data_IF_834673908661
#
_entry.id   IF_834673908661
#
_cell.length_a   1.000
_cell.length_b   1.000
_cell.length_c   1.000
_cell.angle_alpha   90.00
_cell.angle_beta   90.00
_cell.angle_gamma   90.00
#
_symmetry.space_group_name_H-M   'P 1'
#
loop_
_entity.id
_entity.type
_entity.pdbx_description
1 polymer ?
#
# COMPACT_ATOMS: atom_id res chain seq x y z
N UNK A 1 -31.25 62.39 45.93
CA UNK A 1 -31.24 61.38 46.86
C UNK A 1 -31.45 60.12 45.34
N UNK A 2 -30.15 59.11 45.71
CA UNK A 2 -30.49 57.78 45.35
C UNK A 2 -31.27 57.39 43.64
N UNK A 3 -30.36 57.34 42.56
CA UNK A 3 -29.41 56.65 42.44
C UNK A 3 -29.60 54.89 42.16
N UNK A 4 -29.87 54.45 41.28
CA UNK A 4 -29.61 52.86 41.01
C UNK A 4 -29.48 52.70 39.34
N UNK A 5 -28.64 52.84 38.61
CA UNK A 5 -27.79 52.30 37.56
C UNK A 5 -27.49 51.16 37.81
N UNK A 6 -27.98 50.04 36.46
CA UNK A 6 -27.65 48.94 35.54
C UNK A 6 -27.85 48.79 33.93
N UNK A 7 -26.94 49.74 33.47
CA UNK A 7 -25.97 48.74 32.81
C UNK A 7 -26.17 47.77 31.13
N UNK A 8 -26.35 48.77 30.46
CA UNK A 8 -26.38 47.50 29.52
C UNK A 8 -24.55 46.90 29.20
N UNK A 9 -24.18 46.04 28.88
CA UNK A 9 -23.45 45.03 28.74
C UNK A 9 -23.00 45.00 27.25
N UNK A 10 -22.26 45.04 26.28
CA UNK A 10 -22.11 44.88 25.16
C UNK A 10 -20.65 43.56 25.72
N UNK A 11 -21.00 42.76 24.84
CA UNK A 11 -19.73 41.91 24.70
C UNK A 11 -18.59 41.33 25.94
N UNK A 12 -19.08 39.16 25.61
CA UNK A 12 -17.47 39.10 25.60
C UNK A 12 -17.69 38.16 25.10
N UNK A 13 -16.74 37.95 24.05
CA UNK A 13 -16.27 36.68 23.44
C UNK A 13 -15.64 35.68 24.59
N UNK A 14 -16.01 34.15 24.50
CA UNK A 14 -15.34 33.59 25.08
C UNK A 14 -15.02 32.74 23.78
N UNK A 15 -13.68 33.07 23.10
CA UNK A 15 -12.77 31.70 22.35
C UNK A 15 -12.55 30.77 23.19
N UNK A 16 -12.71 29.29 23.25
CA UNK A 16 -11.87 28.16 23.70
C UNK A 16 -13.38 27.05 22.77
N UNK A 17 -12.72 26.00 22.58
CA UNK A 17 -11.60 25.22 22.07
C UNK A 17 -12.25 25.04 20.44
N UNK A 18 -11.35 25.31 19.74
CA UNK A 18 -11.31 24.65 17.77
C UNK A 18 -10.94 22.99 18.51
N UNK A 19 -11.76 21.91 17.18
CA UNK A 19 -10.99 20.50 17.20
C UNK A 19 -11.98 19.83 18.15
N UNK A 20 -12.63 18.33 17.30
CA UNK A 20 -12.08 17.65 16.32
C UNK A 20 -13.49 17.36 15.34
N UNK A 21 -13.66 17.58 14.14
CA UNK A 21 -14.39 17.28 13.31
C UNK A 21 -13.71 15.50 13.24
N UNK A 22 -14.11 14.75 13.41
CA UNK A 22 -13.97 13.16 12.90
C UNK A 22 -15.37 13.19 12.36
N UNK A 23 -15.00 12.93 10.76
CA UNK A 23 -15.62 12.23 9.80
C UNK A 23 -15.64 10.91 10.09
N UNK A 24 -16.79 10.78 10.74
CA UNK A 24 -17.43 8.99 10.91
C UNK A 24 -18.47 9.23 10.06
N UNK A 25 -18.41 8.00 9.16
CA UNK A 25 -19.07 7.24 8.36
C UNK A 25 -20.84 6.51 9.07
N UNK A 26 -21.37 7.17 9.61
CA UNK A 26 -22.72 6.68 10.23
C UNK A 26 -23.31 5.78 8.93
N UNK A 27 -23.39 4.44 9.42
CA UNK A 27 -24.13 3.40 8.92
C UNK A 27 -24.74 3.12 9.67
N UNK A 28 -26.40 3.41 9.43
CA UNK A 28 -27.59 3.19 9.97
C UNK A 28 -28.21 1.58 9.90
N UNK A 29 -28.11 0.96 10.93
CA UNK A 29 -28.52 -0.71 11.39
C UNK A 29 -29.81 -0.85 10.11
N UNK A 30 -30.05 -0.56 8.79
CA UNK A 30 -30.96 -1.03 8.41
C UNK A 30 -31.66 -2.12 8.23
N UNK A 31 -32.65 -2.69 9.56
CA UNK A 31 -33.44 -4.15 9.46
C UNK A 31 -34.52 -3.74 7.61
N UNK A 32 -34.01 -3.61 6.74
CA UNK A 32 -35.07 -3.66 5.80
C UNK A 32 -34.97 -5.25 5.11
N UNK A 33 -35.87 -5.71 4.38
CA UNK A 33 -35.82 -7.30 3.86
C UNK A 33 -35.21 -6.98 2.14
N UNK A 34 -34.23 -7.91 2.18
CA UNK A 34 -33.60 -8.65 1.20
C UNK A 34 -33.16 -7.68 -0.25
N UNK A 35 -32.30 -7.66 0.08
CA UNK A 35 -31.60 -7.64 -1.50
C UNK A 35 -30.89 -8.94 -1.36
N UNK A 36 -30.05 -9.69 -2.29
CA UNK A 36 -28.98 -10.45 -2.13
C UNK A 36 -27.87 -9.81 -1.45
N UNK A 37 -27.32 -10.39 -0.18
CA UNK A 37 -25.86 -9.83 0.39
C UNK A 37 -24.79 -9.97 -0.91
N UNK A 38 -24.86 -9.10 -1.36
CA UNK A 38 -23.66 -9.12 -2.51
C UNK A 38 -22.07 -8.89 -2.54
N UNK A 39 -21.67 -8.11 -0.90
CA UNK A 39 -20.68 -7.61 -0.40
C UNK A 39 -20.66 -7.94 1.14
N UNK A 40 -19.40 -7.92 1.67
CA UNK A 40 -19.38 -7.33 3.07
C UNK A 40 -19.83 -6.14 3.81
N UNK A 41 -19.98 -5.40 2.67
CA UNK A 41 -20.06 -3.98 3.01
C UNK A 41 -21.80 -4.12 3.73
N UNK A 42 -22.75 -5.01 2.44
CA UNK A 42 -24.14 -5.24 2.97
C UNK A 42 -24.26 -5.90 4.13
N UNK A 43 -23.20 -6.90 4.50
CA UNK A 43 -23.22 -7.67 5.65
C UNK A 43 -23.64 -6.85 6.71
N UNK A 44 -22.56 -6.31 6.61
CA UNK A 44 -22.02 -5.29 7.82
C UNK A 44 -22.92 -3.95 8.15
N UNK A 45 -24.12 -3.70 7.35
CA UNK A 45 -24.74 -2.63 7.47
C UNK A 45 -26.12 -3.61 7.66
N UNK A 46 -26.33 -4.94 7.86
CA UNK A 46 -27.54 -5.33 7.78
C UNK A 46 -27.55 -5.90 9.56
N UNK A 47 -26.17 -6.55 9.96
CA UNK A 47 -25.84 -6.97 10.90
C UNK A 47 -24.62 -5.86 11.53
N UNK A 48 -24.40 -5.23 12.20
CA UNK A 48 -23.56 -4.09 12.58
C UNK A 48 -22.93 -5.26 13.84
N UNK A 49 -23.02 -6.46 14.24
CA UNK A 49 -22.36 -6.81 15.17
C UNK A 49 -21.99 -7.92 14.55
N UNK A 50 -21.69 -8.15 13.08
CA UNK A 50 -21.06 -9.59 12.30
C UNK A 50 -19.40 -9.54 12.63
N UNK A 51 -18.98 -10.51 12.86
CA UNK A 51 -17.64 -10.89 13.42
C UNK A 51 -16.50 -10.66 12.09
N UNK A 52 -15.41 -10.44 12.29
CA UNK A 52 -14.38 -11.06 11.10
C UNK A 52 -14.36 -12.18 10.83
N UNK A 53 -14.57 -12.80 9.42
CA UNK A 53 -14.25 -14.05 9.18
C UNK A 53 -14.83 -14.58 7.87
N UNK A 54 -15.13 -15.88 7.58
CA UNK A 54 -15.73 -16.30 6.10
C UNK A 54 -17.22 -16.07 6.05
N UNK A 55 -17.90 -15.49 5.09
CA UNK A 55 -18.83 -15.82 4.67
C UNK A 55 -19.41 -15.51 3.38
N UNK A 56 -20.74 -16.36 3.24
CA UNK A 56 -21.13 -16.81 1.84
C UNK A 56 -22.33 -15.01 1.34
N UNK A 57 -21.52 -14.94 -0.07
CA UNK A 57 -22.21 -13.78 -0.85
C UNK A 57 -22.79 -14.47 -1.61
N UNK A 58 -24.03 -13.45 -2.09
CA UNK A 58 -24.82 -14.07 -3.15
C UNK A 58 -24.22 -13.12 -4.57
N UNK A 59 -23.99 -13.95 -5.93
CA UNK A 59 -23.50 -13.80 -7.31
C UNK A 59 -24.41 -13.78 -7.83
N UNK A 60 -24.12 -13.13 -9.31
CA UNK A 60 -25.08 -13.72 -10.44
C UNK A 60 -24.45 -14.70 -10.73
N UNK A 61 -23.25 -15.60 -10.41
CA UNK A 61 -22.46 -17.14 -11.02
C UNK A 61 -22.86 -18.50 -9.73
N UNK A 62 -23.66 -17.71 -8.55
CA UNK A 62 -23.62 -18.69 -7.26
C UNK A 62 -23.51 -17.91 -6.18
N UNK A 63 -23.61 -18.26 -4.97
CA UNK A 63 -22.85 -18.40 -4.03
C UNK A 63 -21.48 -18.56 -3.96
N UNK A 64 -20.69 -17.20 -3.29
CA UNK A 64 -19.12 -17.29 -3.48
C UNK A 64 -18.82 -16.89 -1.88
N UNK A 65 -17.92 -17.58 -1.37
CA UNK A 65 -17.24 -17.80 0.04
C UNK A 65 -16.27 -16.68 -0.01
N UNK A 66 -16.71 -15.61 0.87
CA UNK A 66 -15.28 -14.30 1.00
C UNK A 66 -14.96 -14.11 2.79
N UNK A 67 -13.75 -13.88 2.69
CA UNK A 67 -13.13 -13.40 3.88
C UNK A 67 -13.74 -11.77 4.06
N UNK A 68 -14.64 -11.49 4.69
CA UNK A 68 -15.13 -10.23 5.71
C UNK A 68 -13.92 -9.43 6.70
N UNK A 69 -13.31 -8.58 6.22
CA UNK A 69 -12.92 -7.46 7.60
C UNK A 69 -14.27 -6.98 7.96
N UNK A 70 -14.71 -7.03 9.46
CA UNK A 70 -15.96 -6.46 9.73
C UNK A 70 -15.40 -5.47 11.02
N UNK A 71 -14.04 -5.20 11.39
CA UNK A 71 -13.65 -4.49 12.04
C UNK A 71 -12.66 -3.08 11.45
N UNK A 72 -12.81 -1.99 11.93
CA UNK A 72 -12.33 -1.17 11.86
C UNK A 72 -10.95 -1.11 11.01
N UNK A 73 -10.85 -0.43 9.86
CA UNK A 73 -9.79 -0.74 8.64
C UNK A 73 -9.53 0.51 7.84
N UNK A 74 -8.47 1.03 7.20
CA UNK A 74 -8.10 1.88 6.74
C UNK A 74 -9.18 3.77 7.52
N UNK A 75 -9.38 3.54 8.63
CA UNK A 75 -10.19 4.71 9.19
C UNK A 75 -11.70 4.30 8.97
N UNK A 76 -12.18 3.11 8.34
CA UNK A 76 -13.24 3.09 8.24
C UNK A 76 -14.07 2.11 8.56
N UNK A 77 -15.30 1.71 8.97
CA UNK A 77 -15.59 0.82 9.85
C UNK A 77 -15.45 -0.29 8.81
N UNK A 78 -16.18 -1.69 9.70
CA UNK A 78 -15.63 -2.91 8.66
C UNK A 78 -16.78 -3.11 7.00
N UNK A 79 -16.44 -4.23 7.05
CA UNK A 79 -17.58 -4.57 5.69
C UNK A 79 -16.61 -4.62 4.42
N UNK A 80 -15.10 -5.16 4.81
CA UNK A 80 -14.22 -5.09 4.10
C UNK A 80 -13.61 -6.56 3.19
N UNK A 81 -14.09 -6.54 1.94
CA UNK A 81 -13.79 -7.79 1.47
C UNK A 81 -12.32 -7.98 0.81
N UNK A 82 -11.42 -9.26 1.61
CA UNK A 82 -10.48 -9.05 1.16
C UNK A 82 -10.17 -10.15 -0.27
N UNK A 83 -9.26 -9.25 -1.44
CA UNK A 83 -9.05 -9.92 -2.56
C UNK A 83 -8.30 -10.50 -2.85
N UNK A 84 -7.10 -10.37 -1.88
CA UNK A 84 -5.54 -11.15 -1.91
C UNK A 84 -5.32 -11.42 -0.64
N UNK A 85 -4.37 -12.45 0.10
CA UNK A 85 -4.03 -12.69 1.37
C UNK A 85 -2.68 -13.22 0.78
N UNK A 86 -1.40 -13.10 1.44
CA UNK A 86 0.10 -14.16 1.37
C UNK A 86 0.60 -13.63 2.56
N UNK A 87 0.88 -15.15 3.40
CA UNK A 87 1.87 -15.10 4.44
C UNK A 87 2.72 -15.95 4.67
N UNK A 88 3.93 -15.80 3.80
CA UNK A 88 5.08 -16.64 3.72
C UNK A 88 6.01 -17.23 5.28
N UNK A 89 5.12 -16.87 6.27
CA UNK A 89 5.62 -16.84 7.63
C UNK A 89 5.32 -18.21 8.01
N UNK A 90 4.04 -18.96 7.44
CA UNK A 90 3.15 -19.75 7.22
C UNK A 90 4.41 -20.86 6.51
N UNK A 91 4.63 -21.72 6.72
CA UNK A 91 5.44 -22.90 6.81
C UNK A 91 4.59 -23.72 5.10
N UNK A 92 3.46 -23.60 5.47
CA UNK A 92 2.60 -24.32 4.05
C UNK A 92 2.35 -23.43 3.39
N UNK A 93 2.47 -22.14 2.99
CA UNK A 93 2.12 -21.30 2.16
C UNK A 93 3.53 -21.09 1.10
N UNK A 94 2.47 -21.04 -0.08
CA UNK A 94 3.87 -21.30 -1.40
C UNK A 94 3.41 -20.02 -2.11
N UNK A 95 4.77 -19.66 -2.82
CA UNK A 95 4.85 -18.51 -3.85
C UNK A 95 3.46 -18.45 -4.93
N UNK A 96 2.91 -17.63 -5.29
CA UNK A 96 1.94 -17.23 -6.21
C UNK A 96 2.55 -17.76 -7.78
N UNK A 97 1.92 -18.56 -8.46
CA UNK A 97 2.33 -18.85 -9.73
C UNK A 97 2.59 -17.68 -10.59
N UNK A 98 4.12 -18.17 -10.97
CA UNK A 98 4.92 -17.26 -11.85
C UNK A 98 6.01 -16.39 -10.82
N UNK A 99 6.05 -16.41 -9.56
CA UNK A 99 6.63 -15.84 -8.50
C UNK A 99 7.66 -16.87 -8.47
N UNK A 100 9.06 -16.41 -7.91
CA UNK A 100 9.88 -17.70 -7.14
C UNK A 100 10.57 -17.48 -5.42
N UNK A 101 10.57 -18.59 -5.37
CA UNK A 101 10.98 -18.67 -3.97
C UNK A 101 12.21 -17.79 -3.78
N UNK A 102 12.37 -17.07 -2.85
CA UNK A 102 13.61 -16.28 -2.07
C UNK A 102 13.22 -17.04 -0.90
N UNK A 103 15.05 -17.79 -0.17
CA UNK A 103 14.93 -18.17 0.89
C UNK A 103 16.32 -17.69 1.56
N UNK A 104 16.37 -16.96 3.08
CA UNK A 104 17.43 -16.87 3.69
C UNK A 104 17.37 -16.90 5.32
N UNK A 105 17.96 -17.82 5.75
CA UNK A 105 17.49 -18.21 6.92
C UNK A 105 16.44 -18.60 7.18
N UNK A 106 15.80 -18.11 8.18
CA UNK A 106 14.53 -18.58 8.41
C UNK A 106 13.21 -17.77 7.74
N UNK A 107 13.61 -16.52 6.99
CA UNK A 107 13.06 -15.65 6.04
C UNK A 107 12.47 -16.21 4.59
N UNK A 108 11.22 -16.41 4.51
CA UNK A 108 10.54 -16.54 3.18
C UNK A 108 10.11 -15.92 2.18
N UNK A 109 10.17 -15.55 0.64
CA UNK A 109 9.67 -14.51 0.07
C UNK A 109 9.47 -14.81 -1.15
N UNK A 110 8.71 -13.57 -1.87
CA UNK A 110 8.61 -14.14 -3.36
C UNK A 110 8.56 -12.69 -4.14
N UNK A 111 9.42 -13.22 -5.24
CA UNK A 111 10.31 -12.54 -6.01
C UNK A 111 10.06 -12.79 -7.72
N UNK A 112 10.62 -11.72 -8.75
CA UNK A 112 10.24 -12.31 -9.95
C UNK A 112 11.61 -13.46 -10.15
N UNK A 113 11.09 -14.04 -11.23
CA UNK A 113 11.74 -15.05 -11.79
C UNK A 113 12.96 -14.26 -12.75
N UNK A 114 13.90 -15.41 -12.61
CA UNK A 114 15.44 -15.11 -12.95
C UNK A 114 15.14 -14.46 -14.08
N UNK A 115 15.58 -13.23 -14.30
CA UNK A 115 15.53 -12.46 -15.86
C UNK A 115 17.41 -11.80 -15.58
N UNK A 116 17.47 -11.40 -16.94
CA UNK A 116 18.92 -10.35 -16.85
C UNK A 116 18.59 -8.99 -17.70
N UNK A 117 17.00 -9.03 -17.19
CA UNK A 117 16.69 -7.48 -17.84
C UNK A 117 15.40 -7.14 -16.96
N UNK A 118 15.04 -5.91 -17.02
CA UNK A 118 14.07 -5.18 -16.44
C UNK A 118 12.80 -6.10 -16.53
N UNK A 119 11.63 -6.10 -15.49
CA UNK A 119 10.74 -7.31 -15.93
C UNK A 119 9.55 -7.07 -14.42
N UNK A 120 8.54 -7.53 -14.94
CA UNK A 120 7.88 -7.49 -13.89
C UNK A 120 7.15 -9.26 -13.58
N UNK A 121 6.68 -9.42 -12.34
CA UNK A 121 5.77 -10.83 -12.36
C UNK A 121 4.60 -10.04 -11.75
N UNK A 122 3.28 -10.60 -12.46
CA UNK A 122 1.85 -9.90 -11.60
C UNK A 122 0.66 -10.99 -11.21
N UNK A 123 0.31 -10.40 -10.17
CA UNK A 123 -1.34 -11.55 -9.52
C UNK A 123 -2.00 -10.54 -9.92
N UNK A 124 -3.18 -11.12 -10.68
CA UNK A 124 -4.59 -10.76 -10.61
C UNK A 124 -5.36 -10.61 -9.66
N UNK A 125 -6.02 -9.94 -8.79
CA UNK A 125 -7.26 -10.47 -7.63
C UNK A 125 -8.28 -10.21 -7.71
N UNK A 126 -9.04 -11.08 -8.46
CA UNK A 126 -10.78 -10.88 -8.98
C UNK A 126 -11.36 -10.41 -7.67
N UNK A 127 -12.13 -9.05 -7.85
CA UNK A 127 -13.11 -9.17 -6.97
C UNK A 127 -14.77 -9.94 -7.24
N UNK A 128 -14.72 -10.66 -8.08
CA UNK A 128 -15.64 -11.32 -8.79
C UNK A 128 -16.46 -10.50 -9.25
N UNK A 129 -18.11 -10.33 -8.78
CA UNK A 129 -19.30 -9.14 -9.13
C UNK A 129 -19.19 -8.24 -8.34
N UNK A 130 -18.12 -7.66 -7.36
CA UNK A 130 -18.53 -7.01 -6.23
C UNK A 130 -17.81 -5.73 -6.86
N UNK A 131 -18.83 -4.68 -6.38
CA UNK A 131 -18.36 -3.38 -6.82
C UNK A 131 -18.44 -2.67 -5.62
N UNK A 132 -16.73 -1.81 -5.89
CA UNK A 132 -15.85 -1.08 -5.06
C UNK A 132 -15.74 0.07 -5.05
N UNK A 133 -15.41 0.78 -4.22
CA UNK A 133 -14.77 2.62 -4.46
C UNK A 133 -13.71 2.88 -3.58
N UNK A 134 -13.23 1.61 -2.47
CA UNK A 134 -12.15 2.05 -1.84
C UNK A 134 -11.46 0.86 -2.16
N UNK A 135 -9.90 1.01 -1.61
CA UNK A 135 -9.11 -0.07 -1.65
C UNK A 135 -7.96 0.12 -0.85
N UNK A 136 -7.72 -0.91 0.19
CA UNK A 136 -7.21 -0.58 1.44
C UNK A 136 -6.43 -2.06 1.38
N UNK A 137 -4.80 -1.75 1.87
CA UNK A 137 -4.10 -3.12 1.99
C UNK A 137 -2.32 -2.40 2.73
N UNK A 138 -2.10 -3.66 2.69
CA UNK A 138 -0.60 -3.72 3.31
C UNK A 138 0.26 -5.01 2.29
N UNK A 139 1.43 -4.10 2.03
CA UNK A 139 2.23 -5.52 1.47
C UNK A 139 3.52 -5.02 2.72
N UNK A 140 4.23 -6.17 2.89
CA UNK A 140 5.66 -6.39 3.34
C UNK A 140 6.51 -7.11 2.25
N UNK A 141 7.58 -6.89 2.49
CA UNK A 141 8.56 -7.15 1.19
C UNK A 141 9.91 -7.00 1.65
N UNK A 142 11.08 -7.25 0.97
CA UNK A 142 12.24 -7.06 1.60
C UNK A 142 13.11 -6.59 -0.33
N UNK A 143 14.60 -5.80 0.48
CA UNK A 143 15.38 -5.57 -0.50
C UNK A 143 16.15 -6.96 -0.58
N UNK A 144 16.24 -6.90 -2.31
CA UNK A 144 17.28 -8.11 -3.23
C UNK A 144 18.45 -6.86 -3.80
N UNK A 145 19.65 -7.09 -3.41
CA UNK A 145 20.78 -6.02 -3.34
C UNK A 145 20.09 -4.43 -3.83
N UNK A 146 20.41 -4.12 -4.84
CA UNK A 146 20.64 -2.45 -5.10
C UNK A 146 19.51 -2.08 -5.69
N UNK A 147 18.60 -2.61 -5.33
CA UNK A 147 17.01 -1.67 -5.81
C UNK A 147 17.33 -0.07 -5.63
N UNK A 148 16.84 0.65 -6.37
CA UNK A 148 16.65 1.87 -6.66
C UNK A 148 15.18 2.83 -6.63
N UNK A 149 13.93 2.60 -6.19
CA UNK A 149 13.23 3.28 -6.30
C UNK A 149 12.59 3.69 -7.72
N UNK A 150 12.95 4.48 -7.84
CA UNK A 150 12.01 4.89 -9.63
C UNK A 150 13.13 5.87 -9.87
N UNK A 151 14.44 5.08 -10.14
CA UNK A 151 15.15 5.68 -11.04
C UNK A 151 15.09 5.40 -12.36
N UNK A 152 15.36 6.43 -13.18
CA UNK A 152 15.43 6.72 -15.03
C UNK A 152 16.45 6.31 -16.06
N UNK A 153 17.79 6.69 -15.17
CA UNK A 153 18.86 6.21 -15.84
C UNK A 153 19.20 4.85 -16.50
N UNK A 154 18.31 4.01 -15.33
CA UNK A 154 18.46 2.40 -15.97
C UNK A 154 17.02 2.36 -16.61
N UNK A 155 16.88 1.55 -17.07
CA UNK A 155 15.69 0.91 -18.09
C UNK A 155 15.23 2.00 -19.38
N UNK A 156 15.73 3.48 -18.98
CA UNK A 156 15.45 4.77 -19.72
C UNK A 156 13.73 5.21 -19.30
N UNK A 157 14.01 6.65 -19.81
CA UNK A 157 12.49 7.25 -19.57
C UNK A 157 10.95 6.99 -20.42
N UNK A 158 11.42 5.99 -21.20
CA UNK A 158 9.95 5.40 -21.87
C UNK A 158 9.67 4.56 -20.75
N UNK A 159 10.30 3.45 -20.05
CA UNK A 159 9.95 2.47 -19.26
C UNK A 159 9.46 3.23 -17.96
N UNK A 160 10.37 4.35 -17.63
CA UNK A 160 10.01 4.87 -15.99
C UNK A 160 8.77 5.88 -15.95
N UNK A 161 8.19 6.28 -17.54
CA UNK A 161 6.65 6.56 -17.41
C UNK A 161 5.54 6.02 -18.24
N UNK A 162 5.61 5.10 -18.61
CA UNK A 162 5.10 3.23 -18.71
C UNK A 162 4.52 2.97 -17.27
N UNK A 163 3.37 3.28 -17.02
CA UNK A 163 2.17 2.64 -15.93
C UNK A 163 2.53 0.69 -16.28
N UNK A 164 2.29 0.48 -17.88
CA UNK A 164 2.28 -0.83 -17.91
C UNK A 164 4.07 -1.36 -18.21
N UNK A 165 4.93 -0.74 -18.23
CA UNK A 165 6.27 -1.23 -18.10
C UNK A 165 6.81 -1.46 -16.54
N UNK A 166 8.13 -2.12 -16.38
CA UNK A 166 8.69 -1.81 -15.23
C UNK A 166 9.10 -0.58 -14.79
N UNK A 167 8.12 -0.05 -14.00
CA UNK A 167 8.64 1.77 -13.95
C UNK A 167 8.70 1.91 -12.06
N UNK A 168 9.17 0.52 -12.00
CA UNK A 168 9.42 0.57 -10.57
C UNK A 168 10.33 -0.48 -9.51
N UNK A 169 11.42 -0.48 -8.92
CA UNK A 169 11.74 -0.96 -8.38
C UNK A 169 10.92 -1.80 -6.99
N UNK A 170 10.17 -2.34 -6.76
CA UNK A 170 9.34 -2.69 -5.94
C UNK A 170 7.93 -3.27 -6.38
N UNK A 171 6.86 -2.79 -5.45
CA UNK A 171 5.80 -3.24 -5.94
C UNK A 171 4.68 -2.22 -6.42
N UNK A 172 3.66 -2.77 -7.44
CA UNK A 172 3.20 -1.82 -8.40
C UNK A 172 1.64 -2.43 -7.98
N UNK A 173 0.75 -1.55 -7.34
CA UNK A 173 -0.69 -2.22 -7.22
C UNK A 173 -1.32 -0.81 -8.06
N UNK A 174 -2.22 -1.95 -8.86
CA UNK A 174 -3.18 -0.73 -10.28
C UNK A 174 -4.45 -2.08 -10.45
N UNK A 175 -5.27 -1.05 -11.26
CA UNK A 175 -6.21 -1.87 -11.68
C UNK A 175 -7.09 -1.86 -13.01
N UNK A 176 -7.90 -2.57 -13.53
CA UNK A 176 -8.76 -2.64 -14.24
C UNK A 176 -7.60 -2.68 -15.98
N UNK A 177 -8.49 -2.74 -17.37
CA UNK A 177 -7.66 -2.45 -18.41
C UNK A 177 -8.17 -1.51 -18.93
N UNK A 178 -7.50 -0.11 -19.24
CA UNK A 178 -6.51 -0.32 -19.88
C UNK A 178 -6.21 0.43 -17.82
N UNK A 179 -5.12 0.09 -18.00
CA UNK A 179 -3.98 0.01 -16.39
C UNK A 179 -4.48 1.45 -15.58
N UNK A 180 -5.01 1.30 -14.67
CA UNK A 180 -4.69 2.58 -13.43
C UNK A 180 -4.48 2.45 -11.88
N UNK A 181 -3.59 3.17 -12.00
CA UNK A 181 -2.58 3.11 -10.53
C UNK A 181 -3.89 3.02 -9.47
N UNK A 182 -3.30 2.57 -8.44
CA UNK A 182 -3.79 2.67 -6.91
C UNK A 182 -2.61 2.82 -5.80
N UNK A 183 -1.42 2.16 -6.16
CA UNK A 183 -0.61 2.54 -4.95
C UNK A 183 0.89 2.08 -5.16
N UNK A 184 1.90 2.65 -5.26
CA UNK A 184 3.32 2.17 -5.53
C UNK A 184 4.20 1.68 -4.33
N UNK A 185 5.04 0.72 -3.82
CA UNK A 185 5.67 0.65 -2.76
C UNK A 185 6.79 0.93 -3.34
N UNK A 186 7.92 1.37 -3.24
CA UNK A 186 9.22 1.40 -3.52
C UNK A 186 10.21 0.90 -2.77
N UNK A 187 11.43 0.22 -3.50
CA UNK A 187 12.68 -0.04 -2.75
C UNK A 187 13.87 0.97 -3.05
N UNK A 188 14.29 1.67 -2.08
CA UNK A 188 15.75 2.62 -2.32
C UNK A 188 16.86 1.19 -2.42
N UNK A 189 17.91 2.50 -2.46
CA UNK A 189 19.01 1.35 -2.18
C UNK A 189 19.69 0.92 -1.22
N UNK A 190 19.59 2.34 -0.13
CA UNK A 190 20.28 2.99 1.39
C UNK A 190 19.87 3.33 2.54
N UNK A 191 19.57 2.95 3.44
CA UNK A 191 18.38 3.88 4.62
C UNK A 191 19.34 4.96 5.37
N UNK A 192 20.80 4.73 5.39
CA UNK A 192 21.36 5.12 6.23
C UNK A 192 22.99 6.46 5.22
N UNK A 193 22.64 6.02 3.88
CA UNK A 193 23.68 6.29 3.27
C UNK A 193 23.31 7.41 1.64
N UNK A 194 24.03 7.92 1.36
CA UNK A 194 24.37 8.32 -0.37
C UNK A 194 24.81 6.97 -0.71
N UNK A 195 24.70 6.65 -1.94
CA UNK A 195 25.21 5.68 -2.85
C UNK A 195 27.00 6.20 -3.45
N UNK A 196 26.05 7.46 -3.64
CA UNK A 196 27.54 8.22 -3.82
C UNK A 196 27.63 9.64 -2.75
N UNK A 197 28.75 10.06 -2.40
CA UNK A 197 28.50 11.28 -1.97
C UNK A 197 28.55 12.27 -2.62
N UNK A 198 28.15 12.61 -3.82
CA UNK A 198 27.23 13.16 -4.94
C UNK A 198 25.91 13.31 -5.48
N UNK A 199 25.64 11.30 -5.20
CA UNK A 199 24.82 11.15 -6.04
C UNK A 199 23.87 10.09 -5.05
N UNK A 200 22.26 10.79 -4.84
CA UNK A 200 21.26 10.37 -3.86
C UNK A 200 20.07 9.44 -5.10
N UNK A 201 20.56 9.55 -6.47
CA UNK A 201 19.88 9.18 -7.17
C UNK A 201 18.88 8.08 -7.09
N UNK A 202 19.66 7.06 -6.41
CA UNK A 202 18.94 5.63 -6.24
C UNK A 202 18.25 5.60 -4.46
N UNK A 203 18.60 6.77 -4.27
CA UNK A 203 17.37 6.46 -2.69
C UNK A 203 15.31 6.18 -2.57
N UNK A 204 15.04 6.41 -2.03
CA UNK A 204 14.02 6.76 -2.11
C UNK A 204 13.17 7.97 -2.10
N UNK A 205 12.20 8.43 -3.26
CA UNK A 205 11.88 9.78 -3.52
C UNK A 205 11.66 10.84 -2.05
N UNK A 206 11.43 9.72 -1.13
CA UNK A 206 10.67 10.76 0.36
C UNK A 206 12.07 11.26 0.77
N UNK A 207 13.03 10.33 0.45
CA UNK A 207 14.53 10.92 1.30
C UNK A 207 15.08 12.04 1.29
N UNK A 208 15.54 12.28 2.18
CA UNK A 208 16.30 13.87 2.41
C UNK A 208 17.82 14.09 1.19
N UNK A 209 17.08 14.61 0.42
CA UNK A 209 17.82 15.37 -0.65
C UNK A 209 17.93 14.06 -2.11
N UNK A 210 16.36 13.40 -2.38
CA UNK A 210 16.65 12.80 -2.93
C UNK A 210 16.42 13.84 -4.25
N UNK A 211 16.89 13.57 -5.53
CA UNK A 211 16.65 14.02 -6.78
C UNK A 211 15.34 13.67 -7.38
N UNK A 212 14.97 12.35 -6.60
CA UNK A 212 13.52 11.41 -7.70
C UNK A 212 12.59 12.22 -7.31
N UNK A 213 12.42 12.51 -6.28
CA UNK A 213 11.07 13.55 -6.00
C UNK A 213 10.56 14.62 -7.10
N UNK A 214 11.10 14.95 -7.79
CA UNK A 214 11.25 15.67 -9.11
C UNK A 214 11.05 14.83 -10.49
N UNK A 215 11.99 13.68 -10.36
CA UNK A 215 11.43 12.95 -11.56
C UNK A 215 10.37 11.50 -11.31
N UNK A 216 9.58 11.94 -9.99
CA UNK A 216 8.26 10.64 -9.78
C UNK A 216 7.50 10.86 -10.78
N UNK A 217 6.88 9.40 -11.23
CA UNK A 217 5.85 9.55 -12.35
C UNK A 217 4.61 10.39 -12.22
N UNK A 218 3.84 10.88 -12.95
CA UNK A 218 2.81 11.95 -12.65
C UNK A 218 1.98 10.95 -12.13
N UNK A 219 1.00 9.60 -12.67
CA UNK A 219 -0.10 8.86 -12.07
C UNK A 219 0.70 8.22 -10.53
N UNK A 220 1.80 8.55 -9.87
CA UNK A 220 1.82 8.08 -8.53
C UNK A 220 1.17 9.26 -7.60
N UNK A 221 1.67 10.07 -8.08
CA UNK A 221 1.41 10.97 -7.12
C UNK A 221 1.99 11.37 -5.62
N UNK A 222 1.04 11.00 -4.67
CA UNK A 222 1.19 11.26 -3.53
C UNK A 222 0.84 9.92 -2.44
N UNK A 223 0.56 8.79 -3.41
CA UNK A 223 0.01 7.36 -3.73
C UNK A 223 1.18 6.20 -3.60
N UNK A 224 2.09 6.62 -2.56
CA UNK A 224 3.07 5.79 -2.38
C UNK A 224 3.49 5.71 -1.28
N UNK A 225 4.50 4.59 -0.92
CA UNK A 225 5.54 4.44 0.35
C UNK A 225 6.81 3.80 -0.76
N UNK A 226 7.93 4.28 0.19
CA UNK A 226 9.41 3.89 -0.02
C UNK A 226 10.12 3.85 1.09
N UNK A 227 10.63 2.86 1.03
CA UNK A 227 12.01 2.26 1.94
C UNK A 227 12.94 1.54 1.62
N UNK A 228 13.87 1.31 2.17
CA UNK A 228 15.40 0.89 2.15
C UNK A 228 15.51 -0.09 3.26
N UNK A 229 16.11 -1.31 2.51
CA UNK A 229 16.44 -2.47 3.68
C UNK A 229 17.81 -2.53 4.10
N UNK A 230 18.49 -1.77 3.40
CA UNK A 230 20.32 -1.81 3.30
C UNK A 230 20.66 -0.71 4.73
N UNK A 231 21.34 -1.35 5.54
CA UNK A 231 21.73 -0.52 6.84
C UNK A 231 23.31 0.19 6.13
N UNK A 232 23.29 0.01 5.33
CA UNK A 232 25.38 0.71 4.91
C UNK A 232 25.20 1.79 5.06
N UNK A 233 26.53 2.05 5.90
CA UNK A 233 26.78 3.79 6.00
C UNK A 233 28.20 4.15 5.10
N UNK A 234 28.35 2.95 4.19
CA UNK A 234 29.87 3.33 3.34
C UNK A 234 29.05 3.75 2.16
N UNK A 235 28.12 3.30 1.69
CA UNK A 235 27.60 4.03 0.12
C UNK A 235 27.79 2.27 -0.48
N UNK A 236 27.77 1.16 0.45
CA UNK A 236 28.03 -0.11 -0.38
C UNK A 236 26.27 -0.87 -0.42
N UNK A 237 26.09 -1.73 -1.21
CA UNK A 237 25.73 -3.36 -1.02
C UNK A 237 26.08 -4.12 -0.98
N UNK A 238 24.96 -5.01 -0.61
CA UNK A 238 25.83 -6.62 -1.54
C UNK A 238 24.15 -7.70 -2.00
N UNK A 239 25.05 -8.23 -2.87
CA UNK A 239 23.87 -9.65 -3.42
C UNK A 239 23.09 -10.34 -2.60
N UNK A 240 22.63 -9.68 -1.63
CA UNK A 240 21.82 -10.96 -0.55
C UNK A 240 20.74 -10.22 -0.59
N UNK A 241 19.63 -11.10 0.07
CA UNK A 241 18.39 -10.48 0.65
C UNK A 241 18.47 -9.58 2.23
N UNK A 242 18.15 -8.25 2.22
CA UNK A 242 18.38 -7.63 3.56
C UNK A 242 17.18 -8.26 4.14
N UNK A 243 17.31 -9.28 5.26
CA UNK A 243 16.30 -9.76 5.99
C UNK A 243 15.67 -9.25 7.07
N UNK A 244 17.05 -8.01 8.15
CA UNK A 244 16.95 -7.42 9.24
C UNK A 244 15.90 -6.58 8.90
N UNK A 245 15.62 -6.02 7.81
CA UNK A 245 14.82 -4.33 7.69
C UNK A 245 13.68 -4.87 6.79
N UNK A 246 12.28 -5.43 7.30
CA UNK A 246 11.45 -5.71 5.91
C UNK A 246 10.52 -4.11 5.55
N UNK A 247 10.66 -4.14 4.44
CA UNK A 247 10.17 -3.08 3.33
C UNK A 247 9.04 -3.20 3.99
N UNK A 248 8.63 -1.50 4.16
CA UNK A 248 7.14 -0.92 4.12
C UNK A 248 6.34 -1.18 5.38
N UNK A 249 6.58 -1.24 6.81
CA UNK A 249 5.80 -1.74 7.87
C UNK A 249 6.03 -0.56 8.58
N UNK A 250 6.72 0.17 7.98
CA UNK A 250 7.07 1.71 9.09
C UNK A 250 7.84 1.89 10.54
N UNK A 251 8.72 0.66 9.80
CA UNK A 251 10.00 0.60 11.25
C UNK A 251 11.40 0.48 10.66
N UNK A 252 12.22 0.39 11.46
CA UNK A 252 13.67 0.10 10.87
C UNK A 252 14.24 1.57 10.33
N UNK A 253 13.69 2.27 9.49
CA UNK A 253 13.95 3.65 8.90
C UNK A 253 15.12 3.76 9.80
N UNK A 254 16.18 3.92 8.53
CA UNK A 254 17.20 4.87 8.73
C UNK A 254 17.07 6.68 8.47
N UNK A 255 18.44 6.93 8.49
CA UNK A 255 18.22 8.81 9.23
C UNK A 255 18.05 9.03 8.03
N UNK A 256 18.11 8.84 6.49
CA UNK A 256 17.32 9.13 5.35
C UNK A 256 16.22 9.31 4.86
N UNK A 257 15.55 8.09 5.69
CA UNK A 257 14.01 7.67 5.50
C UNK A 257 13.30 8.31 6.63
N UNK A 258 13.29 8.88 7.47
CA UNK A 258 12.42 9.65 8.43
C UNK A 258 11.27 10.22 8.00
N UNK A 259 11.07 10.81 6.80
CA UNK A 259 10.20 11.30 6.31
C UNK A 259 9.43 10.06 5.94
N UNK A 260 9.73 9.36 4.98
CA UNK A 260 8.94 8.15 4.39
C UNK A 260 8.54 6.96 5.13
N UNK A 261 9.02 7.61 6.63
CA UNK A 261 7.96 6.48 7.90
C UNK A 261 7.57 7.09 8.50
N UNK A 262 7.21 8.41 8.04
CA UNK A 262 6.37 9.57 8.61
C UNK A 262 5.43 9.70 7.54
N UNK A 263 5.02 8.81 6.69
CA UNK A 263 3.87 8.84 5.63
C UNK A 263 2.83 8.35 6.70
N UNK A 264 1.69 8.94 6.61
CA UNK A 264 0.50 8.81 7.04
C UNK A 264 -0.06 7.11 6.93
N UNK A 265 -0.45 6.48 7.84
CA UNK A 265 -0.99 5.86 7.62
C UNK A 265 -0.32 4.37 7.40
N UNK A 266 0.72 4.22 7.40
CA UNK A 266 2.51 3.26 7.07
C UNK A 266 1.33 2.13 8.49
N UNK A 267 1.24 0.49 8.24
CA UNK A 267 1.59 0.22 7.13
C UNK A 267 0.52 0.03 5.80
N UNK A 268 -0.28 0.89 6.27
CA UNK A 268 -1.52 0.63 5.29
C UNK A 268 -1.45 1.59 4.47
N UNK A 269 -2.11 1.36 3.36
CA UNK A 269 -1.93 1.84 2.11
C UNK A 269 -3.83 2.08 1.64
N UNK A 270 -4.56 3.45 1.81
CA UNK A 270 -5.76 3.61 1.40
C UNK A 270 -6.38 4.59 0.21
N UNK A 271 -6.56 3.80 -0.68
CA UNK A 271 -6.91 5.12 -2.10
C UNK A 271 -8.12 4.80 -1.87
N UNK A 272 -8.67 6.06 -2.17
CA UNK A 272 -10.17 6.11 -2.61
C UNK A 272 -10.61 6.30 -4.18
N UNK A 273 -11.46 5.60 -4.93
CA UNK A 273 -11.60 5.84 -5.97
C UNK A 273 -12.46 6.69 -6.47
N UNK A 274 -12.69 7.63 -7.55
CA UNK A 274 -13.54 8.77 -7.79
C UNK A 274 -15.47 7.97 -8.37
N UNK A 275 -15.11 6.85 -8.58
CA UNK A 275 -16.10 5.99 -9.03
C UNK A 275 -16.14 4.53 -8.43
N UNK A 276 -17.25 3.66 -8.26
CA UNK A 276 -17.42 2.10 -8.00
C UNK A 276 -16.88 1.77 -9.37
N UNK A 277 -16.25 0.38 -9.18
CA UNK A 277 -15.65 -0.46 -10.38
C UNK A 277 -16.26 -1.91 -9.89
N UNK A 278 -15.75 -2.71 -10.69
CA UNK A 278 -15.82 -4.32 -10.74
C UNK A 278 -14.26 -4.85 -11.05
N UNK A 279 -13.61 -3.62 -11.50
CA UNK A 279 -11.85 -3.84 -12.09
C UNK A 279 -11.15 -4.93 -11.56
N UNK A 280 -10.73 -5.59 -11.55
CA UNK A 280 -9.27 -6.45 -10.96
C UNK A 280 -8.07 -5.64 -10.29
N UNK A 281 -8.22 -5.59 -9.22
CA UNK A 281 -6.68 -5.65 -8.49
C UNK A 281 -5.65 -6.29 -9.17
N UNK A 282 -4.45 -5.63 -9.73
CA UNK A 282 -3.40 -6.47 -10.29
C UNK A 282 -1.96 -5.95 -9.09
N UNK A 283 -1.37 -6.76 -8.55
CA UNK A 283 -0.13 -6.47 -7.61
C UNK A 283 0.89 -7.22 -8.71
N UNK A 284 1.92 -6.24 -8.62
CA UNK A 284 2.87 -6.91 -9.71
C UNK A 284 4.47 -6.25 -8.59
N UNK A 285 5.32 -7.34 -8.95
CA UNK A 285 6.44 -7.28 -8.31
C UNK A 285 7.68 -6.91 -9.64
N UNK A 286 7.92 -5.71 -9.56
CA UNK A 286 9.10 -5.06 -10.71
C UNK A 286 9.91 -4.86 -10.41
N UNK A 287 10.74 -4.62 -11.53
CA UNK A 287 12.21 -3.42 -11.22
C UNK A 287 12.74 -3.62 -12.75
N UNK A 288 13.42 -2.68 -13.10
CA UNK A 288 14.09 -1.95 -14.24
C UNK A 288 15.67 -3.14 -14.53
N UNK A 289 16.05 -3.40 -13.74
CA UNK A 289 16.96 -4.41 -13.82
C UNK A 289 16.82 -6.15 -14.19
N UNK A 290 17.45 -6.88 -14.28
CA UNK A 290 17.58 -8.37 -14.12
C UNK A 290 17.71 -8.74 -12.61
N UNK A 291 17.41 -9.56 -11.97
CA UNK A 291 16.74 -10.18 -10.95
C UNK A 291 18.29 -11.06 -9.77
N UNK A 292 19.50 -10.67 -10.91
CA UNK A 292 20.80 -11.24 -10.12
C UNK A 292 21.50 -9.66 -9.68
N UNK A 293 20.68 -8.25 -9.66
CA UNK A 293 21.15 -7.41 -9.86
C UNK A 293 19.96 -6.59 -8.48
N UNK A 294 18.67 -6.31 -8.70
CA UNK A 294 17.64 -6.00 -8.50
C UNK A 294 16.36 -6.54 -8.10
N UNK A 295 16.18 -7.00 -6.56
CA UNK A 295 14.10 -7.80 -6.54
C UNK A 295 13.86 -7.19 -5.42
N UNK A 296 12.38 -7.21 -5.36
CA UNK A 296 11.44 -7.06 -4.28
C UNK A 296 10.64 -8.06 -3.82
N UNK A 297 11.52 -9.28 -3.74
CA UNK A 297 10.21 -10.20 -2.84
C UNK A 297 9.49 -9.59 -2.14
N UNK A 298 7.88 -10.16 -1.99
CA UNK A 298 7.27 -9.86 -1.03
C UNK A 298 6.69 -10.94 -0.12
N UNK A 299 6.74 -10.77 1.44
CA UNK A 299 6.61 -12.30 2.16
C UNK A 299 5.45 -12.11 2.73
N UNK A 300 4.35 -10.87 2.22
CA UNK A 300 3.65 -10.66 3.47
C UNK A 300 2.72 -9.90 2.37
N UNK A 301 0.95 -10.19 1.95
CA UNK A 301 0.28 -8.82 1.47
C UNK A 301 -0.88 -9.04 2.06
N UNK A 302 -2.49 -8.37 2.68
CA UNK A 302 -3.64 -8.61 2.43
C UNK A 302 -4.24 -7.10 2.48
N UNK A 303 -4.62 -7.37 0.57
CA UNK A 303 -5.66 -6.53 0.35
C UNK A 303 -7.20 -6.51 0.34
N UNK A 304 -8.10 -5.60 0.38
CA UNK A 304 -8.99 -5.00 0.75
C UNK A 304 -9.63 -4.36 -0.01
N UNK A 305 -11.39 -4.52 -0.41
CA UNK A 305 -12.16 -3.51 -1.02
C UNK A 305 -12.97 -2.99 -0.43
N UNK A 306 -13.69 -2.77 -0.55
CA UNK A 306 -15.45 -1.77 -0.21
C UNK A 306 -16.05 -0.98 -0.72
#
# INVERSE_FOLDING_TARGET
>A
MIALTFVFLFCQVNAQSDTFGHCKEEVSCNKQATPLLTSCKDIKRRWCDSPTGYYQLGSKRGPVSVYCNMDELCGSRGGWTRLGYLNMADPNESCPSGFRLYQHGEVRACGRQNSSVGSCVALKLSPDDISYSQVCGRVVGYQYASTDAVDSTIGGTGSHNDINSYYVDGVSITRGFPRQHVWTLMAGINEATYYNVNDVSYNCPCSKGSPQKSTLQSFIGNDYFCESGNPATDSTYQSVLYTSDPLWDGKGCGSLESTCCAASCLPWFHKKLGAATTDYLELRVCGDEGTSNEDTPISFYEIYVK
#
